data_IF_132940699528
#
_entry.id   IF_132940699528
#
_cell.length_a   1.000
_cell.length_b   1.000
_cell.length_c   1.000
_cell.angle_alpha   90.00
_cell.angle_beta   90.00
_cell.angle_gamma   90.00
#
_symmetry.space_group_name_H-M   'P 1'
#
loop_
_entity.id
_entity.type
_entity.pdbx_description
1 polymer ?
#
# COMPACT_ATOMS: atom_id res chain seq x y z
N UNK A 1 14.59 37.59 26.25
CA UNK A 1 14.56 36.81 25.28
C UNK A 1 15.76 36.01 24.74
N UNK A 2 15.70 34.80 24.87
CA UNK A 2 16.68 33.75 24.11
C UNK A 2 16.32 33.50 22.86
N UNK A 3 16.61 33.17 21.57
CA UNK A 3 16.40 32.17 20.60
C UNK A 3 16.30 30.98 20.75
N UNK A 4 15.35 30.27 20.38
CA UNK A 4 15.09 28.54 20.42
C UNK A 4 15.68 28.79 19.10
N UNK A 5 17.04 27.41 19.06
CA UNK A 5 17.04 26.69 18.24
C UNK A 5 16.30 25.39 18.01
N UNK A 6 16.02 25.14 16.70
CA UNK A 6 15.33 23.73 16.34
C UNK A 6 15.97 23.01 16.53
N UNK A 7 15.52 21.69 17.55
CA UNK A 7 15.48 20.54 17.37
C UNK A 7 15.95 19.91 15.98
N UNK A 8 16.87 18.78 15.63
CA UNK A 8 17.11 18.41 14.70
C UNK A 8 16.26 17.01 14.64
N UNK A 9 16.01 16.58 13.30
CA UNK A 9 14.71 15.28 13.65
C UNK A 9 15.34 13.82 14.26
N UNK A 10 14.57 13.14 15.17
CA UNK A 10 15.24 11.90 15.67
C UNK A 10 15.32 11.06 14.72
N UNK A 11 16.07 10.68 13.98
CA UNK A 11 17.06 9.71 13.35
C UNK A 11 17.03 7.93 14.20
N UNK A 12 15.85 7.98 14.75
CA UNK A 12 16.02 6.53 14.56
C UNK A 12 16.68 5.45 13.60
N UNK A 13 17.72 5.27 14.58
CA UNK A 13 18.82 3.86 14.21
C UNK A 13 17.46 2.98 13.70
N UNK A 14 16.95 1.91 12.96
CA UNK A 14 16.26 1.02 12.71
C UNK A 14 16.93 -0.32 13.37
N UNK A 15 16.38 -0.24 14.69
CA UNK A 15 17.08 -2.04 14.63
C UNK A 15 17.36 -3.00 13.51
N UNK A 16 18.63 -3.65 13.80
CA UNK A 16 18.48 -4.96 12.54
C UNK A 16 17.26 -6.26 12.97
N UNK A 17 15.93 -5.87 12.59
CA UNK A 17 15.26 -6.92 12.60
C UNK A 17 15.21 -8.35 12.08
N UNK A 18 16.90 -8.70 11.59
CA UNK A 18 17.29 -9.52 10.86
C UNK A 18 17.53 -10.58 12.62
N UNK A 19 17.45 -10.15 13.42
CA UNK A 19 18.19 -10.52 14.79
C UNK A 19 17.30 -11.35 15.43
N UNK A 20 17.48 -13.02 15.52
CA UNK A 20 16.49 -13.80 16.07
C UNK A 20 16.88 -13.96 18.14
N UNK A 21 16.06 -13.81 18.86
CA UNK A 21 16.20 -14.35 20.34
C UNK A 21 16.75 -15.60 20.27
N UNK A 22 18.44 -15.95 20.34
CA UNK A 22 18.98 -17.02 21.15
C UNK A 22 19.57 -17.91 19.76
N UNK A 23 20.85 -17.76 19.73
CA UNK A 23 21.74 -18.60 19.25
C UNK A 23 22.31 -18.00 17.48
N UNK A 24 23.35 -17.64 17.53
CA UNK A 24 24.48 -17.65 16.10
C UNK A 24 23.34 -16.59 14.93
N UNK A 25 23.68 -15.61 15.30
CA UNK A 25 22.76 -14.31 13.83
C UNK A 25 23.59 -15.34 12.33
N UNK A 26 21.79 -15.34 11.40
CA UNK A 26 22.11 -15.59 10.20
C UNK A 26 22.78 -14.38 9.47
N UNK A 27 23.97 -14.41 8.72
CA UNK A 27 23.79 -13.66 7.74
C UNK A 27 23.05 -14.11 6.23
N UNK A 28 22.03 -12.92 6.35
CA UNK A 28 21.73 -12.62 4.93
C UNK A 28 19.94 -12.90 5.08
N UNK A 29 19.17 -11.74 4.17
CA UNK A 29 17.98 -12.21 4.26
C UNK A 29 17.15 -13.36 3.81
N UNK A 30 18.11 -14.01 2.54
CA UNK A 30 18.12 -15.33 2.17
C UNK A 30 17.81 -16.43 3.32
N UNK A 31 18.76 -16.80 3.84
CA UNK A 31 18.98 -17.86 5.11
C UNK A 31 18.10 -17.61 6.00
N UNK A 32 17.58 -16.27 6.90
CA UNK A 32 16.18 -15.71 7.45
C UNK A 32 15.12 -16.38 7.16
N UNK A 33 14.86 -15.66 5.67
CA UNK A 33 13.99 -16.48 4.70
C UNK A 33 13.09 -18.07 4.75
N UNK A 34 14.36 -18.63 4.52
CA UNK A 34 14.13 -20.27 4.87
C UNK A 34 13.93 -20.53 6.22
N UNK A 35 13.92 -19.87 7.12
CA UNK A 35 13.20 -20.47 7.91
C UNK A 35 11.86 -20.12 8.67
N UNK A 36 11.11 -19.66 7.11
CA UNK A 36 9.91 -19.33 7.15
C UNK A 36 9.22 -20.60 6.11
N UNK A 37 9.79 -21.22 5.57
CA UNK A 37 9.16 -22.24 4.90
C UNK A 37 8.64 -23.10 5.28
N UNK A 38 7.50 -23.52 4.81
CA UNK A 38 6.37 -24.37 5.61
C UNK A 38 6.55 -25.83 5.14
N UNK A 39 7.43 -26.31 4.19
CA UNK A 39 8.11 -27.78 3.86
C UNK A 39 9.59 -27.53 4.01
N UNK A 40 9.88 -28.85 4.55
CA UNK A 40 11.57 -29.16 4.49
C UNK A 40 11.82 -29.13 2.99
N UNK A 41 11.27 -29.29 2.22
CA UNK A 41 11.83 -29.88 1.02
C UNK A 41 11.46 -28.73 -0.36
N UNK A 42 11.74 -27.53 0.32
CA UNK A 42 11.93 -26.48 -0.31
C UNK A 42 13.53 -26.15 -0.26
N UNK A 43 14.01 -25.73 -1.72
CA UNK A 43 15.49 -26.40 -1.78
C UNK A 43 15.78 -24.92 -0.87
N UNK A 44 16.99 -24.75 -0.50
CA UNK A 44 17.36 -23.49 0.77
C UNK A 44 18.35 -22.49 -0.45
N UNK A 45 17.45 -21.11 -0.21
CA UNK A 45 18.58 -20.26 -1.68
C UNK A 45 20.16 -20.82 -1.26
N UNK A 46 20.30 -20.82 -2.58
CA UNK A 46 22.19 -20.44 -3.21
C UNK A 46 22.71 -19.34 -3.51
N UNK A 47 22.39 -18.64 -2.79
CA UNK A 47 23.12 -17.30 -2.80
C UNK A 47 22.80 -15.61 -2.04
N UNK A 48 24.10 -15.50 -1.42
CA UNK A 48 24.35 -14.40 -0.67
C UNK A 48 24.47 -12.85 -1.19
N UNK A 49 24.40 -13.54 -2.55
CA UNK A 49 24.80 -11.70 -3.42
C UNK A 49 23.25 -10.89 -3.80
N UNK A 50 23.18 -9.56 -3.40
CA UNK A 50 22.54 -9.25 -4.22
C UNK A 50 22.14 -9.02 -5.56
N UNK A 51 20.82 -9.67 -6.24
CA UNK A 51 20.34 -9.77 -7.30
C UNK A 51 19.98 -8.66 -7.90
N UNK A 52 20.67 -8.25 -8.30
CA UNK A 52 20.11 -6.87 -9.49
C UNK A 52 19.63 -7.20 -10.72
N UNK A 53 18.16 -7.04 -10.53
CA UNK A 53 16.98 -7.09 -11.97
C UNK A 53 17.63 -6.47 -12.87
N UNK A 54 17.80 -5.21 -12.83
CA UNK A 54 18.24 -4.84 -14.10
C UNK A 54 19.80 -4.57 -14.44
N UNK A 55 20.37 -5.43 -13.41
CA UNK A 55 22.03 -5.91 -14.58
C UNK A 55 21.99 -7.20 -15.20
N UNK A 56 20.70 -7.93 -15.20
CA UNK A 56 20.40 -9.23 -15.65
C UNK A 56 19.40 -8.77 -16.46
N UNK A 57 18.47 -7.90 -16.80
CA UNK A 57 17.42 -7.76 -17.59
C UNK A 57 17.73 -6.15 -18.65
N UNK A 58 18.86 -5.96 -18.92
CA UNK A 58 19.63 -5.12 -19.39
C UNK A 58 18.64 -4.15 -20.13
N UNK A 59 17.51 -4.68 -21.18
CA UNK A 59 17.09 -4.10 -21.88
C UNK A 59 15.90 -3.69 -21.44
N UNK A 60 15.71 -3.39 -20.32
CA UNK A 60 14.21 -3.06 -19.46
C UNK A 60 14.88 -1.56 -18.74
N UNK A 61 16.03 -2.20 -18.40
CA UNK A 61 16.52 -0.76 -17.58
C UNK A 61 16.44 0.58 -17.96
N UNK A 62 16.59 1.02 -18.83
CA UNK A 62 16.25 2.29 -19.61
C UNK A 62 15.00 2.93 -19.24
N UNK A 63 13.78 1.58 -19.75
CA UNK A 63 11.94 2.12 -19.06
C UNK A 63 11.96 1.92 -17.42
N UNK A 64 12.42 1.05 -16.90
CA UNK A 64 12.70 0.74 -15.64
C UNK A 64 13.45 2.33 -14.76
N UNK A 65 14.16 3.02 -14.99
CA UNK A 65 14.50 4.27 -14.63
C UNK A 65 13.47 5.52 -15.02
N UNK A 66 13.28 5.10 -16.16
CA UNK A 66 12.69 6.32 -16.67
C UNK A 66 11.11 6.53 -16.36
N UNK A 67 10.36 5.18 -15.77
CA UNK A 67 9.14 5.13 -15.34
C UNK A 67 9.05 4.76 -13.68
N UNK A 68 10.03 4.67 -13.37
CA UNK A 68 10.48 4.76 -11.46
C UNK A 68 10.51 5.98 -10.92
N UNK A 69 11.32 7.02 -11.69
CA UNK A 69 11.83 8.24 -11.72
C UNK A 69 10.45 9.35 -10.99
N UNK A 70 9.26 8.89 -11.52
CA UNK A 70 8.44 9.34 -11.01
C UNK A 70 7.77 9.34 -9.24
N UNK A 71 8.65 8.67 -8.68
CA UNK A 71 8.71 8.10 -7.28
C UNK A 71 9.52 9.91 -6.85
N UNK A 72 10.54 10.15 -7.24
CA UNK A 72 10.67 11.77 -7.41
C UNK A 72 10.39 12.79 -8.16
N UNK A 73 9.21 12.61 -8.71
CA UNK A 73 8.30 13.52 -9.53
C UNK A 73 7.85 14.33 -8.87
N UNK A 74 7.07 15.21 -9.43
CA UNK A 74 5.87 16.01 -8.90
C UNK A 74 4.49 15.81 -7.71
N UNK A 75 4.36 14.74 -8.78
CA UNK A 75 2.65 14.24 -7.80
C UNK A 75 3.52 13.96 -6.47
N UNK A 76 5.02 13.42 -5.83
CA UNK A 76 5.17 12.98 -4.69
C UNK A 76 5.43 14.16 -4.04
N UNK A 77 5.88 15.31 -4.27
CA UNK A 77 6.26 16.12 -3.80
C UNK A 77 6.07 16.30 -2.23
N UNK A 78 4.56 16.28 -1.84
CA UNK A 78 4.20 16.79 -0.30
C UNK A 78 4.34 15.37 0.59
N UNK A 79 5.24 14.07 -0.06
CA UNK A 79 5.66 12.87 0.74
C UNK A 79 7.05 12.78 0.72
N UNK A 80 8.18 13.57 0.08
CA UNK A 80 9.23 13.69 0.05
C UNK A 80 10.10 14.07 1.58
N UNK A 81 9.18 14.72 1.84
CA UNK A 81 9.99 14.68 3.47
C UNK A 81 9.84 13.77 4.37
N UNK A 82 8.28 12.75 4.24
CA UNK A 82 7.78 12.31 4.83
C UNK A 82 8.78 10.72 4.82
N UNK A 83 8.81 10.34 3.61
CA UNK A 83 8.95 9.28 3.16
C UNK A 83 10.23 8.81 2.45
N UNK A 84 11.54 8.49 2.95
CA UNK A 84 12.75 8.37 2.14
C UNK A 84 12.42 7.47 0.77
N UNK A 85 12.60 8.19 -0.23
CA UNK A 85 12.51 7.78 -2.02
C UNK A 85 13.07 7.07 -2.06
N UNK A 86 14.90 6.71 -1.60
CA UNK A 86 15.36 6.09 -2.46
C UNK A 86 15.54 4.44 -2.46
N UNK A 87 15.03 4.01 -1.45
CA UNK A 87 14.62 2.46 -1.09
C UNK A 87 13.53 2.09 -1.93
N UNK A 88 12.35 3.22 -1.91
CA UNK A 88 11.25 2.44 -3.14
C UNK A 88 11.39 2.83 -4.71
N UNK A 89 12.25 3.79 -4.94
CA UNK A 89 13.20 3.73 -5.88
C UNK A 89 13.82 2.61 -6.36
N UNK A 90 14.64 1.91 -5.53
CA UNK A 90 15.45 0.53 -5.76
C UNK A 90 14.80 -0.43 -6.07
N UNK A 91 13.06 -0.61 -4.78
CA UNK A 91 12.40 -1.92 -5.00
C UNK A 91 11.90 -1.68 -6.50
N UNK A 92 11.14 -0.36 -7.05
CA UNK A 92 10.86 -0.11 -8.09
C UNK A 92 11.63 -0.36 -9.38
N UNK A 93 12.90 -0.31 -9.11
CA UNK A 93 13.61 -0.94 -10.61
C UNK A 93 13.80 -2.66 -10.37
N UNK A 94 13.98 -3.14 -8.77
CA UNK A 94 13.68 -4.36 -9.23
C UNK A 94 12.72 -5.21 -9.77
N UNK A 95 11.25 -4.41 -9.20
CA UNK A 95 10.28 -5.36 -9.80
C UNK A 95 10.10 -4.82 -11.50
N UNK A 96 10.53 -3.75 -11.85
CA UNK A 96 10.13 -3.07 -13.38
C UNK A 96 11.11 -4.19 -14.05
N UNK A 97 12.60 -4.44 -13.97
CA UNK A 97 13.70 -4.89 -14.39
C UNK A 97 12.89 -6.45 -14.52
N UNK A 98 12.70 -7.04 -13.38
CA UNK A 98 12.43 -8.45 -13.36
C UNK A 98 10.88 -8.62 -13.78
N UNK A 99 9.61 -7.79 -13.89
CA UNK A 99 8.75 -7.80 -14.37
C UNK A 99 8.13 -8.84 -15.35
N UNK A 100 7.35 -9.66 -15.59
CA UNK A 100 6.90 -10.38 -17.16
C UNK A 100 6.46 -8.88 -17.89
N UNK A 101 5.59 -9.39 -19.09
CA UNK A 101 5.14 -8.30 -20.41
C UNK A 101 4.07 -8.27 -19.73
N UNK A 102 3.44 -9.29 -18.95
CA UNK A 102 1.48 -9.06 -18.43
C UNK A 102 1.34 -9.06 -17.62
N UNK A 103 2.11 -8.31 -16.58
CA UNK A 103 2.34 -7.72 -15.00
C UNK A 103 2.07 -6.26 -15.12
N UNK A 104 1.66 -5.75 -14.27
CA UNK A 104 1.40 -4.24 -14.44
C UNK A 104 2.60 -3.72 -13.32
N UNK A 105 3.57 -4.68 -12.72
CA UNK A 105 4.47 -3.98 -11.73
C UNK A 105 4.91 -2.65 -11.55
N UNK A 106 4.95 -1.68 -12.27
CA UNK A 106 5.18 -0.48 -12.45
C UNK A 106 4.38 0.10 -11.65
N UNK A 107 2.79 0.45 -11.52
CA UNK A 107 1.70 0.60 -11.04
C UNK A 107 1.66 -0.04 -9.30
N UNK A 108 2.08 -1.20 -9.25
CA UNK A 108 2.47 -2.19 -7.90
C UNK A 108 3.76 -1.19 -7.16
N UNK A 109 4.60 -0.92 -7.95
CA UNK A 109 5.89 -0.33 -7.05
C UNK A 109 5.65 1.63 -6.27
N UNK A 110 4.46 1.67 -7.38
CA UNK A 110 4.10 3.41 -7.53
C UNK A 110 2.80 3.54 -5.67
N UNK A 111 2.15 2.44 -6.59
CA UNK A 111 1.40 2.83 -5.26
C UNK A 111 1.49 1.82 -3.96
N UNK A 112 2.68 1.32 -3.49
CA UNK A 112 3.47 0.94 -2.61
C UNK A 112 3.73 2.60 -2.34
N UNK A 113 4.66 3.12 -2.65
CA UNK A 113 4.98 4.44 -2.19
C UNK A 113 4.08 5.34 -1.96
N UNK A 114 2.71 5.49 -2.80
CA UNK A 114 1.88 6.10 -2.02
C UNK A 114 1.56 5.81 -1.53
N UNK A 115 0.83 4.17 -0.82
CA UNK A 115 0.40 4.07 0.10
C UNK A 115 0.84 4.36 1.60
N UNK A 116 2.78 4.20 1.21
CA UNK A 116 3.38 4.88 3.13
C UNK A 116 3.21 6.22 2.86
N UNK A 117 3.60 7.28 1.87
CA UNK A 117 2.56 8.37 2.24
C UNK A 117 1.61 8.88 2.51
N UNK A 118 0.32 7.76 2.19
CA UNK A 118 -0.48 8.36 3.22
C UNK A 118 -0.50 7.84 4.77
N UNK A 119 0.04 6.61 4.44
CA UNK A 119 0.11 6.59 5.43
C UNK A 119 0.98 7.58 7.02
N UNK A 120 1.60 8.34 5.93
CA UNK A 120 2.32 9.67 6.93
C UNK A 120 1.14 10.66 6.79
N UNK A 121 0.57 10.83 6.36
CA UNK A 121 -0.43 11.70 5.96
C UNK A 121 -0.38 12.67 5.04
N UNK A 122 0.31 12.07 4.17
CA UNK A 122 0.78 13.02 2.49
C UNK A 122 -0.24 12.13 1.54
N UNK A 123 -1.92 12.65 1.16
CA UNK A 123 -2.75 11.81 0.09
C UNK A 123 -2.16 12.55 -0.96
N UNK A 124 -1.17 11.87 -2.30
CA UNK A 124 -0.70 12.02 -3.47
C UNK A 124 -1.83 11.60 -4.38
N UNK A 125 -2.03 12.51 -5.04
CA UNK A 125 -2.50 12.62 -6.73
C UNK A 125 -1.68 11.74 -8.02
N UNK A 126 -0.92 10.29 -7.84
CA UNK A 126 -0.28 10.49 -8.79
C UNK A 126 -0.80 9.37 -10.22
N UNK A 127 -1.74 9.07 -9.61
CA UNK A 127 -2.69 8.36 -11.35
C UNK A 127 -3.29 9.57 -12.45
N UNK A 128 -3.44 8.55 -13.37
CA UNK A 128 -4.40 9.50 -14.26
C UNK A 128 -5.05 8.45 -15.82
N UNK A 129 -5.48 9.24 -16.43
CA UNK A 129 -6.20 8.30 -17.18
C UNK A 129 -4.78 8.04 -18.54
N UNK A 130 -4.27 8.31 -18.29
CA UNK A 130 -2.87 8.10 -19.19
C UNK A 130 -1.88 6.98 -18.46
N UNK A 131 -1.94 7.15 -17.44
CA UNK A 131 -0.76 6.37 -16.48
C UNK A 131 -0.96 5.83 -15.20
N UNK A 132 -0.88 4.56 -14.97
CA UNK A 132 -1.41 4.05 -14.01
C UNK A 132 -3.27 3.82 -13.14
N UNK A 133 -4.19 4.30 -14.77
CA UNK A 133 -5.53 4.46 -14.52
C UNK A 133 -6.05 3.19 -13.76
N UNK A 134 -7.23 3.66 -13.04
CA UNK A 134 -8.29 2.99 -12.00
C UNK A 134 -9.70 3.61 -13.01
N UNK A 135 -10.30 2.23 -12.92
CA UNK A 135 -11.82 2.74 -13.44
C UNK A 135 -12.80 2.23 -12.02
N UNK A 136 -13.37 3.24 -11.50
CA UNK A 136 -14.50 2.68 -10.74
C UNK A 136 -16.28 3.09 -11.50
N UNK A 137 -16.82 2.08 -10.46
CA UNK A 137 -18.28 1.46 -10.87
C UNK A 137 -19.04 2.13 -9.92
N UNK A 138 -20.16 2.00 -10.49
CA UNK A 138 -21.60 2.24 -9.19
C UNK A 138 -21.58 3.20 -8.50
N UNK A 139 -20.90 4.22 -8.72
CA UNK A 139 -20.73 5.51 -8.17
C UNK A 139 -19.80 5.55 -7.24
N UNK A 140 -18.72 4.82 -7.37
CA UNK A 140 -17.42 4.64 -6.55
C UNK A 140 -16.59 6.01 -6.72
N UNK A 141 -15.49 6.15 -6.61
CA UNK A 141 -14.59 7.15 -6.30
C UNK A 141 -13.00 6.42 -6.00
N UNK A 142 -12.11 6.60 -6.73
CA UNK A 142 -10.53 6.08 -6.07
C UNK A 142 -10.42 7.12 -5.11
N UNK A 143 -9.94 6.43 -4.22
CA UNK A 143 -9.15 6.86 -2.91
C UNK A 143 -8.05 6.39 -3.02
N UNK A 144 -6.75 7.21 -2.58
CA UNK A 144 -5.45 6.30 -1.92
C UNK A 144 -5.97 6.15 -0.46
N UNK A 145 -6.67 6.59 0.11
CA UNK A 145 -6.52 6.31 1.65
C UNK A 145 -8.04 6.55 1.94
N UNK A 146 -8.97 4.90 2.02
CA UNK A 146 -10.44 5.29 2.64
C UNK A 146 -9.65 4.05 3.90
N UNK A 147 -10.74 4.33 4.91
CA UNK A 147 -11.15 3.81 5.64
C UNK A 147 -11.37 2.22 5.60
N UNK A 148 -10.98 0.89 6.10
CA UNK A 148 -11.57 -0.16 5.80
C UNK A 148 -12.77 -0.08 6.23
N UNK A 149 -13.65 0.07 7.01
CA UNK A 149 -14.81 -0.08 7.84
C UNK A 149 -15.95 1.46 7.37
N UNK A 150 -17.16 0.40 7.90
CA UNK A 150 -18.08 1.55 7.81
C UNK A 150 -18.82 2.35 6.27
N UNK A 151 -18.58 1.62 5.80
CA UNK A 151 -17.90 1.69 4.25
C UNK A 151 -19.34 1.19 3.36
N UNK A 152 -19.98 -0.59 4.06
CA UNK A 152 -20.40 -1.32 3.10
C UNK A 152 -21.97 -0.76 4.18
N UNK A 153 -23.57 -1.37 3.34
CA UNK A 153 -24.64 -1.18 4.04
C UNK A 153 -24.62 -2.34 5.24
N UNK A 154 -23.99 -3.62 5.14
CA UNK A 154 -23.46 -4.12 6.09
C UNK A 154 -22.85 -3.91 7.31
N UNK A 155 -22.34 -2.91 7.07
CA UNK A 155 -20.98 -2.04 8.22
C UNK A 155 -21.98 -1.10 9.09
N UNK A 156 -22.73 -0.66 8.75
CA UNK A 156 -23.70 0.33 9.24
C UNK A 156 -24.45 0.25 10.44
N UNK A 157 -24.92 -1.14 10.98
CA UNK A 157 -25.15 -1.23 11.95
C UNK A 157 -24.57 -1.14 13.61
N UNK A 158 -25.16 -1.03 14.44
CA UNK A 158 -24.46 -0.01 15.66
C UNK A 158 -23.48 -0.72 16.44
N UNK A 159 -23.77 -2.07 15.79
CA UNK A 159 -22.66 -2.99 16.89
C UNK A 159 -21.58 -3.48 15.84
N UNK A 160 -21.31 -2.94 15.12
CA UNK A 160 -19.99 -3.24 14.26
C UNK A 160 -19.30 -1.81 14.49
N UNK A 161 -19.59 -0.37 14.82
CA UNK A 161 -18.82 0.62 15.18
C UNK A 161 -17.58 0.48 15.98
N UNK A 162 -18.12 -0.43 17.03
CA UNK A 162 -17.14 -0.38 18.03
C UNK A 162 -15.07 -1.07 17.35
N UNK A 163 -15.57 -2.14 16.13
CA UNK A 163 -14.39 -2.36 15.69
C UNK A 163 -14.17 -1.91 14.78
N UNK A 164 -14.66 -0.72 14.53
CA UNK A 164 -14.10 0.52 13.09
C UNK A 164 -13.39 1.46 13.68
N UNK A 165 -13.43 2.11 15.09
CA UNK A 165 -12.35 2.96 15.43
C UNK A 165 -11.23 2.76 15.74
N UNK A 166 -10.79 0.74 16.40
CA UNK A 166 -9.61 0.74 15.94
C UNK A 166 -9.08 0.57 15.11
N UNK A 167 -9.36 0.44 13.82
CA UNK A 167 -8.85 0.19 12.76
C UNK A 167 -8.60 1.41 12.35
N UNK A 168 -8.57 2.81 12.56
CA UNK A 168 -8.95 4.03 12.06
C UNK A 168 -7.49 4.50 11.41
N UNK A 169 -6.06 4.01 12.13
CA UNK A 169 -5.09 4.68 11.86
C UNK A 169 -5.03 3.80 10.30
N UNK A 170 -5.22 2.11 10.18
CA UNK A 170 -5.08 1.73 9.01
C UNK A 170 -5.90 2.34 7.73
N UNK A 171 -5.42 2.32 6.61
CA UNK A 171 -6.28 2.74 5.18
C UNK A 171 -6.03 2.12 4.03
N UNK A 172 -6.91 2.24 3.22
CA UNK A 172 -6.79 0.82 2.06
C UNK A 172 -6.69 1.86 0.63
N UNK A 173 -5.95 1.83 -0.30
CA UNK A 173 -6.23 2.63 -1.78
C UNK A 173 -7.03 2.10 -2.38
N UNK A 174 -8.17 2.38 -3.20
CA UNK A 174 -9.83 1.35 -3.68
C UNK A 174 -10.37 2.40 -4.39
N UNK A 175 -11.48 1.68 -5.02
CA UNK A 175 -12.49 2.37 -5.36
C UNK A 175 -13.43 2.34 -3.66
N UNK A 176 -13.92 3.70 -3.49
CA UNK A 176 -14.90 3.54 -2.28
C UNK A 176 -15.98 4.83 -2.99
N UNK A 177 -16.67 4.27 -1.91
CA UNK A 177 -18.18 5.66 -2.12
C UNK A 177 -17.68 6.94 -1.83
N UNK A 178 -18.23 7.75 -1.93
CA UNK A 178 -18.22 9.11 -1.74
C UNK A 178 -18.71 9.59 -0.46
N UNK A 179 -17.89 10.55 0.56
CA UNK A 179 -18.31 10.82 1.95
C UNK A 179 -19.77 10.61 1.75
N UNK A 180 -20.45 10.08 2.98
CA UNK A 180 -21.63 10.35 2.88
C UNK A 180 -22.70 8.82 2.68
N UNK A 181 -22.15 8.27 1.79
CA UNK A 181 -22.93 7.30 0.74
C UNK A 181 -22.41 5.86 1.52
N UNK A 182 -22.73 5.01 1.26
CA UNK A 182 -22.57 3.54 1.79
C UNK A 182 -22.77 2.27 0.47
N UNK A 183 -21.64 1.69 0.11
CA UNK A 183 -21.84 0.98 -0.93
C UNK A 183 -22.94 -0.33 -0.76
N UNK A 184 -23.68 -0.56 -1.34
CA UNK A 184 -24.87 -1.51 -1.27
C UNK A 184 -24.03 -3.13 -1.81
N UNK A 185 -25.09 -4.02 -1.61
CA UNK A 185 -25.12 -5.26 -2.10
C UNK A 185 -24.54 -5.53 -3.53
N UNK A 186 -25.17 -4.71 -4.47
CA UNK A 186 -25.14 -4.68 -6.18
C UNK A 186 -23.67 -3.95 -6.76
N UNK A 187 -22.99 -3.61 -5.31
CA UNK A 187 -22.13 -2.34 -5.67
C UNK A 187 -22.04 -0.91 -5.96
N UNK A 188 -23.36 -1.06 -5.63
CA UNK A 188 -23.65 1.01 -6.05
C UNK A 188 -23.77 1.79 -4.46
N UNK A 189 -23.18 3.06 -4.98
CA UNK A 189 -23.18 3.89 -3.47
C UNK A 189 -24.56 4.27 -3.70
N UNK A 190 -25.10 3.99 -2.31
CA UNK A 190 -26.43 4.68 -2.69
C UNK A 190 -26.14 5.25 -0.86
N UNK A 191 -27.64 6.05 -0.60
CA UNK A 191 -27.53 6.81 0.71
C UNK A 191 -27.94 5.92 2.18
N UNK A 192 -27.05 6.05 3.32
CA UNK A 192 -27.11 4.70 4.55
C UNK A 192 -28.83 4.84 4.69
N UNK A 193 -29.82 5.71 4.62
CA UNK A 193 -31.15 5.18 4.63
C UNK A 193 -32.17 4.09 3.44
N UNK A 194 -31.31 3.92 2.13
CA UNK A 194 -31.51 3.29 1.30
C UNK A 194 -31.01 1.74 1.26
N UNK A 195 -30.24 1.47 2.24
CA UNK A 195 -29.25 0.05 2.59
C UNK A 195 -30.60 -0.91 3.19
N UNK A 196 -30.97 -1.87 2.71
CA UNK A 196 -31.27 -2.84 3.11
C UNK A 196 -31.49 -3.31 4.31
N UNK A 197 -32.50 -3.35 4.69
CA UNK A 197 -32.39 -3.89 6.46
C UNK A 197 -32.74 -5.67 7.10
N UNK A 198 -31.37 -6.11 7.51
CA UNK A 198 -31.08 -7.22 7.30
C UNK A 198 -32.13 -7.61 8.95
N UNK A 199 -33.03 -8.39 8.86
CA UNK A 199 -33.69 -9.05 9.87
C UNK A 199 -33.83 -10.33 9.62
N UNK A 200 -33.54 -11.08 10.87
CA UNK A 200 -33.52 -12.87 10.73
C UNK A 200 -33.00 -13.28 9.47
N UNK A 201 -31.72 -12.65 9.34
CA UNK A 201 -30.64 -13.21 7.48
C UNK A 201 -31.37 -13.00 6.49
N UNK A 202 -32.44 -11.81 6.63
CA UNK A 202 -33.22 -11.83 5.14
C UNK A 202 -33.15 -10.07 5.00
N UNK A 203 -32.70 -9.45 3.82
CA UNK A 203 -33.06 -8.51 3.27
C UNK A 203 -33.91 -7.82 2.69
N UNK A 204 -34.12 -6.52 3.24
CA UNK A 204 -35.44 -5.81 3.18
C UNK A 204 -35.02 -5.06 2.58
N UNK A 205 -36.05 -4.42 1.30
CA UNK A 205 -35.53 -3.07 0.78
C UNK A 205 -35.81 -1.79 2.12
N UNK A 206 -35.55 -0.62 1.81
CA UNK A 206 -36.04 0.65 2.65
C UNK A 206 -37.60 0.64 2.58
N UNK A 207 -38.39 0.43 3.46
CA UNK A 207 -39.62 0.96 3.60
C UNK A 207 -40.94 -0.13 4.01
#
# INVERSE_FOLDING_TARGET
MRPETPTPPHRTSLPDESQSPGSGGLKGVAAFAHKFQLSHACPAPTGDLPFDSCSTYTQRRQYAETACAAIHGTPFQSCHNLVEREPFYQLCLEDVCSCSAEDDCLCGALAAYAHQCAQEGALVAWRNQSFCPVQCSGGQVYQECATPCGRTCADLPAENFGICEDLRPACVAGCNCPEGLALDHEGQCVQPALCPCLHQEKAHPPG
#
